data_IF_807685881562
#
_entry.id   IF_807685881562
#
_cell.length_a   1.000
_cell.length_b   1.000
_cell.length_c   1.000
_cell.angle_alpha   90.00
_cell.angle_beta   90.00
_cell.angle_gamma   90.00
#
_symmetry.space_group_name_H-M   'P 1'
#
loop_
_entity.id
_entity.type
_entity.pdbx_description
1 polymer ?
#
# COMPACT_ATOMS: atom_id res chain seq x y z
N UNK A 1 -28.32 -95.05 -10.36
CA UNK A 1 -28.07 -95.92 -8.93
C UNK A 1 -26.86 -95.15 -8.45
N UNK A 2 -26.90 -94.49 -7.12
CA UNK A 2 -28.20 -94.87 -6.08
C UNK A 2 -27.49 -93.77 -5.09
N UNK A 3 -28.62 -92.55 -4.53
CA UNK A 3 -29.02 -91.94 -3.27
C UNK A 3 -28.03 -91.24 -2.79
N UNK A 4 -28.77 -90.16 -2.21
CA UNK A 4 -28.40 -90.09 -0.76
C UNK A 4 -29.06 -88.27 -0.87
N UNK A 5 -30.26 -88.05 -0.67
CA UNK A 5 -30.74 -87.68 0.62
C UNK A 5 -30.37 -86.69 1.49
N UNK A 6 -31.38 -85.38 1.72
CA UNK A 6 -31.85 -84.53 2.82
C UNK A 6 -31.44 -84.53 4.44
N UNK A 7 -31.30 -83.76 4.85
CA UNK A 7 -32.13 -82.71 5.25
C UNK A 7 -32.06 -81.16 5.47
N UNK A 8 -33.25 -80.74 5.09
CA UNK A 8 -34.24 -80.22 6.17
C UNK A 8 -33.97 -79.47 7.17
N UNK A 9 -33.93 -78.52 7.76
CA UNK A 9 -33.94 -77.70 9.06
C UNK A 9 -34.96 -76.44 9.17
N UNK A 10 -36.07 -75.95 8.89
CA UNK A 10 -36.87 -74.89 8.93
C UNK A 10 -36.91 -74.41 10.47
N UNK A 11 -36.98 -73.68 10.84
CA UNK A 11 -38.11 -72.04 11.79
C UNK A 11 -37.26 -72.81 13.27
N UNK A 12 -36.77 -71.21 14.09
CA UNK A 12 -37.23 -70.63 14.68
C UNK A 12 -37.35 -69.26 14.56
N UNK A 13 -38.83 -69.08 14.84
CA UNK A 13 -39.09 -67.45 14.79
C UNK A 13 -39.45 -67.01 16.48
N UNK A 14 -38.73 -65.89 16.71
CA UNK A 14 -39.12 -65.09 17.56
C UNK A 14 -39.13 -63.85 17.30
N UNK A 15 -40.48 -63.62 17.77
CA UNK A 15 -41.07 -62.10 17.46
C UNK A 15 -40.74 -61.41 18.55
N UNK A 16 -39.55 -60.25 18.40
CA UNK A 16 -39.54 -59.24 19.84
C UNK A 16 -40.19 -58.14 18.75
N UNK A 17 -41.00 -57.07 19.74
CA UNK A 17 -41.66 -56.24 19.09
C UNK A 17 -40.17 -55.03 19.84
N UNK A 18 -41.04 -54.06 18.68
CA UNK A 18 -40.02 -52.69 18.25
C UNK A 18 -39.92 -51.66 19.68
N UNK A 19 -38.64 -50.82 19.90
CA UNK A 19 -38.28 -49.86 20.12
C UNK A 19 -38.01 -48.82 19.15
N UNK A 20 -38.34 -47.44 18.39
CA UNK A 20 -38.19 -46.64 17.32
C UNK A 20 -36.47 -46.18 17.54
N UNK A 21 -36.25 -46.17 16.12
CA UNK A 21 -35.25 -45.42 15.83
C UNK A 21 -35.15 -45.44 14.45
N UNK A 22 -35.99 -43.94 14.15
CA UNK A 22 -35.75 -44.06 12.22
C UNK A 22 -34.59 -42.93 12.63
N UNK A 23 -33.99 -42.33 11.07
CA UNK A 23 -33.04 -41.06 11.03
C UNK A 23 -32.37 -41.57 9.87
N UNK A 24 -32.43 -41.50 8.65
CA UNK A 24 -31.20 -41.85 7.78
C UNK A 24 -30.69 -40.64 7.57
N UNK A 25 -29.74 -39.98 7.30
CA UNK A 25 -28.95 -38.54 6.86
C UNK A 25 -28.63 -38.66 5.61
N UNK A 26 -29.24 -38.51 4.53
CA UNK A 26 -29.09 -37.73 3.51
C UNK A 26 -28.58 -36.20 3.17
N UNK A 27 -27.76 -35.98 2.77
CA UNK A 27 -26.96 -34.62 2.29
C UNK A 27 -26.63 -33.68 3.30
N UNK A 28 -25.39 -33.09 3.28
CA UNK A 28 -24.72 -31.93 3.48
C UNK A 28 -23.67 -31.70 3.58
N UNK A 29 -23.15 -31.23 2.11
CA UNK A 29 -22.01 -30.66 1.37
C UNK A 29 -22.00 -29.17 2.24
N UNK A 30 -20.97 -29.48 3.61
CA UNK A 30 -20.89 -28.26 4.28
C UNK A 30 -20.02 -27.15 3.56
N UNK A 31 -20.80 -25.90 3.16
CA UNK A 31 -19.65 -25.07 2.25
C UNK A 31 -19.52 -24.83 3.54
N UNK A 32 -17.72 -24.96 3.04
CA UNK A 32 -16.85 -24.28 3.53
C UNK A 32 -17.19 -22.64 3.47
N UNK A 33 -16.75 -21.89 4.69
CA UNK A 33 -17.27 -20.32 4.19
C UNK A 33 -15.86 -19.55 3.67
N UNK A 34 -16.88 -19.12 2.24
CA UNK A 34 -15.47 -18.71 1.92
C UNK A 34 -14.34 -17.54 2.83
N UNK A 35 -13.26 -18.27 2.54
CA UNK A 35 -12.05 -18.02 3.41
C UNK A 35 -11.97 -16.45 3.55
N UNK A 36 -11.89 -15.59 5.02
CA UNK A 36 -11.44 -15.00 4.37
C UNK A 36 -10.21 -14.64 3.81
N UNK A 37 -9.78 -13.59 3.09
CA UNK A 37 -8.55 -13.34 2.39
C UNK A 37 -7.20 -13.89 3.68
N UNK A 38 -6.59 -14.55 3.33
CA UNK A 38 -4.96 -14.64 3.80
C UNK A 38 -4.99 -13.40 4.60
N UNK A 39 -4.28 -13.39 5.97
CA UNK A 39 -3.74 -12.26 6.45
C UNK A 39 -2.96 -11.07 5.76
N UNK A 40 -2.27 -12.09 5.30
CA UNK A 40 -0.89 -11.73 4.36
C UNK A 40 -1.33 -10.74 2.89
N UNK A 41 -2.26 -11.49 2.33
CA UNK A 41 -2.77 -10.55 1.15
C UNK A 41 -3.42 -9.80 1.33
N UNK A 42 -4.22 -9.49 2.45
CA UNK A 42 -5.28 -7.95 2.97
C UNK A 42 -3.95 -7.13 3.34
N UNK A 43 -3.42 -7.51 3.84
CA UNK A 43 -1.98 -6.43 4.66
C UNK A 43 -0.74 -5.96 3.35
N UNK A 44 -0.88 -6.88 2.10
CA UNK A 44 -0.13 -6.74 1.25
C UNK A 44 -0.91 -5.85 -0.46
N UNK A 45 -2.00 -5.51 -0.10
CA UNK A 45 -2.61 -4.86 -0.82
C UNK A 45 -2.55 -3.45 -1.00
N UNK A 46 -2.24 -2.76 0.04
CA UNK A 46 -2.36 -1.64 0.12
C UNK A 46 -1.16 -1.35 1.12
N UNK A 47 -0.34 0.11 0.83
CA UNK A 47 0.22 0.67 1.29
C UNK A 47 -0.80 1.38 2.75
N UNK A 48 0.17 1.61 3.97
CA UNK A 48 -0.97 2.00 5.07
C UNK A 48 -0.62 3.54 5.42
N UNK A 49 -1.46 4.94 5.68
CA UNK A 49 -1.23 5.83 6.01
C UNK A 49 -2.03 6.01 7.75
N UNK A 50 -0.96 6.11 8.83
CA UNK A 50 -0.66 6.22 10.36
C UNK A 50 -2.28 7.33 10.42
N UNK A 51 -3.62 6.93 11.20
CA UNK A 51 -4.48 7.95 11.39
C UNK A 51 -4.15 7.96 13.16
N UNK A 52 -3.24 8.93 13.47
CA UNK A 52 -2.91 9.45 15.07
C UNK A 52 -4.38 9.51 15.70
N UNK A 53 -5.60 10.00 15.04
CA UNK A 53 -7.01 10.35 15.98
C UNK A 53 -7.28 9.16 16.57
N UNK A 54 -7.31 7.74 16.04
CA UNK A 54 -7.19 6.46 16.69
C UNK A 54 -5.97 5.88 17.35
N UNK A 55 -4.45 6.35 17.53
CA UNK A 55 -4.07 5.87 18.09
C UNK A 55 -3.23 6.12 18.87
N UNK A 56 -2.62 4.78 19.99
CA UNK A 56 -2.27 5.30 21.35
C UNK A 56 -1.23 6.20 21.71
N UNK A 57 -0.59 6.92 20.56
CA UNK A 57 0.41 7.72 20.46
C UNK A 57 0.13 9.05 21.77
N UNK A 58 1.09 9.18 21.98
CA UNK A 58 1.40 10.26 23.38
C UNK A 58 1.28 11.78 22.60
N UNK A 59 1.50 12.08 21.10
CA UNK A 59 1.49 13.24 20.70
C UNK A 59 1.38 13.26 18.89
N UNK A 60 0.94 14.38 18.51
CA UNK A 60 0.71 14.33 17.22
C UNK A 60 2.40 13.77 16.20
N UNK A 61 2.05 13.12 14.97
CA UNK A 61 3.21 12.99 13.85
C UNK A 61 3.29 14.20 13.40
N UNK A 62 3.97 15.14 13.43
CA UNK A 62 4.57 16.31 12.35
C UNK A 62 4.29 15.69 10.91
N UNK A 63 4.95 14.64 10.89
CA UNK A 63 4.83 14.16 9.28
C UNK A 63 4.59 12.88 9.15
N UNK A 64 3.54 12.59 7.83
CA UNK A 64 2.73 11.39 7.80
C UNK A 64 3.79 10.26 7.76
N UNK A 65 2.91 9.61 8.56
CA UNK A 65 3.98 7.86 8.58
C UNK A 65 3.13 6.81 7.78
N UNK A 66 3.78 6.38 6.96
CA UNK A 66 3.56 4.92 6.34
C UNK A 66 3.67 3.53 6.80
N UNK A 67 3.29 2.48 6.55
CA UNK A 67 3.61 1.45 6.96
C UNK A 67 3.74 0.44 5.01
N UNK A 68 4.35 -0.49 4.92
CA UNK A 68 4.08 -1.29 4.00
C UNK A 68 4.96 -2.33 4.29
N UNK A 69 4.24 -3.88 3.39
CA UNK A 69 4.56 -5.29 3.69
C UNK A 69 5.09 -5.55 2.38
N UNK A 70 6.24 -6.16 2.75
CA UNK A 70 6.79 -6.87 1.57
C UNK A 70 6.30 -8.36 1.16
N UNK A 71 5.55 -9.34 1.55
CA UNK A 71 4.97 -10.51 1.36
C UNK A 71 5.10 -10.58 3.21
N UNK A 72 4.90 -11.47 3.55
CA UNK A 72 5.02 -12.16 5.11
C UNK A 72 6.28 -12.03 5.97
N UNK A 73 7.50 -11.06 5.40
CA UNK A 73 8.11 -11.20 5.82
C UNK A 73 9.09 -9.82 6.24
N UNK A 74 8.66 -8.74 5.43
CA UNK A 74 9.10 -7.38 5.88
C UNK A 74 8.28 -6.61 5.78
N UNK A 75 8.41 -5.29 6.62
CA UNK A 75 7.80 -4.44 6.65
C UNK A 75 8.72 -3.07 6.33
N UNK A 76 7.91 -1.95 5.90
CA UNK A 76 8.89 -0.72 5.69
C UNK A 76 8.03 0.38 5.74
N UNK A 77 8.24 1.47 5.83
CA UNK A 77 7.66 2.94 5.75
C UNK A 77 8.71 4.00 6.11
N UNK A 78 7.79 5.22 6.15
CA UNK A 78 8.58 6.39 6.85
C UNK A 78 7.67 6.85 7.88
N UNK A 79 8.90 7.34 9.12
CA UNK A 79 8.38 7.38 10.44
C UNK A 79 8.45 8.81 9.90
N UNK A 80 7.97 9.76 11.41
CA UNK A 80 8.20 11.14 11.27
C UNK A 80 9.67 12.15 10.92
N UNK A 81 10.19 11.59 11.23
CA UNK A 81 12.00 11.92 11.07
C UNK A 81 12.78 11.20 9.47
N UNK A 82 12.58 9.57 10.01
CA UNK A 82 13.39 8.51 8.99
C UNK A 82 12.60 7.67 8.38
N UNK A 83 12.99 6.59 7.68
CA UNK A 83 12.62 5.79 6.99
C UNK A 83 13.12 4.55 7.66
N UNK A 84 12.53 3.56 7.92
CA UNK A 84 12.62 2.59 8.43
C UNK A 84 11.96 0.82 7.33
N UNK A 85 12.40 0.16 7.95
CA UNK A 85 12.10 -1.15 7.39
C UNK A 85 13.12 -2.39 8.62
N UNK A 86 11.93 -3.39 8.82
CA UNK A 86 12.23 -4.14 9.78
C UNK A 86 11.73 -5.92 9.01
N UNK A 87 12.43 -6.93 9.91
CA UNK A 87 10.97 -8.16 9.56
C UNK A 87 9.56 -8.04 10.19
N UNK A 88 8.52 -8.91 9.37
CA UNK A 88 7.39 -9.28 10.08
C UNK A 88 7.02 -10.62 9.71
N UNK A 89 6.74 -11.30 10.72
CA UNK A 89 6.39 -12.83 10.96
C UNK A 89 4.89 -12.89 11.26
N UNK A 90 3.99 -13.13 10.44
CA UNK A 90 2.90 -13.54 10.72
C UNK A 90 2.49 -15.04 11.04
N UNK A 91 2.05 -14.85 12.70
CA UNK A 91 1.71 -16.38 13.24
C UNK A 91 0.28 -17.08 12.98
N UNK A 92 -0.67 -16.33 11.47
CA UNK A 92 -1.75 -17.28 11.77
C UNK A 92 -2.48 -16.72 12.30
N UNK A 93 -3.86 -16.93 11.86
CA UNK A 93 -4.72 -15.68 12.02
C UNK A 93 -5.05 -14.21 12.07
N UNK A 94 -4.55 -13.95 13.46
CA UNK A 94 -4.16 -12.00 13.63
C UNK A 94 -2.87 -11.91 13.95
N UNK A 95 -2.44 -13.15 14.81
CA UNK A 95 -0.93 -12.48 15.01
C UNK A 95 -0.06 -12.23 14.13
N UNK A 96 0.40 -11.12 14.27
CA UNK A 96 1.94 -10.12 13.74
C UNK A 96 2.85 -10.19 14.61
N UNK A 97 3.85 -9.80 14.56
CA UNK A 97 5.38 -9.87 15.29
C UNK A 97 5.89 -8.63 14.09
N UNK A 98 6.40 -7.84 14.42
CA UNK A 98 7.31 -6.56 14.24
C UNK A 98 8.56 -6.94 14.91
N UNK A 99 9.80 -7.40 13.94
CA UNK A 99 11.27 -7.70 14.28
C UNK A 99 12.27 -6.64 14.88
N UNK A 100 13.20 -6.76 14.49
CA UNK A 100 13.90 -5.69 14.70
C UNK A 100 14.17 -4.47 13.57
N UNK A 101 13.65 -3.23 13.97
CA UNK A 101 13.37 -1.82 12.99
C UNK A 101 14.83 -1.59 12.93
N UNK A 102 15.55 -1.23 11.56
CA UNK A 102 16.30 -0.62 11.89
C UNK A 102 15.95 0.85 10.75
N UNK A 103 16.80 1.80 11.08
CA UNK A 103 16.18 3.19 10.23
C UNK A 103 16.95 4.14 9.61
N UNK A 104 16.77 4.98 8.96
CA UNK A 104 18.02 5.75 8.52
C UNK A 104 18.54 6.98 9.94
N UNK A 105 19.44 7.64 9.59
CA UNK A 105 19.99 8.68 10.72
C UNK A 105 19.96 9.89 10.22
N UNK A 106 18.78 10.39 9.70
CA UNK A 106 18.47 11.99 9.55
C UNK A 106 18.35 12.53 10.92
N UNK A 107 18.99 13.72 11.17
CA UNK A 107 18.66 14.31 12.22
C UNK A 107 17.62 15.57 12.64
N UNK A 108 16.65 15.80 12.69
CA UNK A 108 15.55 16.63 12.85
C UNK A 108 15.23 17.76 13.84
N UNK A 109 14.04 18.21 14.07
CA UNK A 109 13.60 18.74 14.94
C UNK A 109 12.99 17.73 16.12
N UNK A 110 13.84 17.99 17.44
CA UNK A 110 13.73 17.35 18.41
C UNK A 110 12.25 16.34 19.03
N UNK A 111 11.36 17.10 18.39
CA UNK A 111 9.33 17.02 18.53
C UNK A 111 9.70 15.48 17.70
N UNK A 112 9.95 15.44 16.27
CA UNK A 112 10.02 14.67 15.05
C UNK A 112 10.51 13.15 15.78
N UNK A 113 11.87 13.87 16.21
CA UNK A 113 12.99 12.09 16.88
C UNK A 113 11.90 11.81 18.11
N UNK A 114 11.48 12.30 19.00
CA UNK A 114 10.87 11.80 20.22
C UNK A 114 9.29 11.07 19.61
N UNK A 115 8.38 12.01 18.47
CA UNK A 115 7.28 10.96 17.71
C UNK A 115 7.53 9.98 16.86
N UNK A 116 8.97 9.79 16.22
CA UNK A 116 9.66 8.67 16.10
C UNK A 116 9.83 7.67 16.33
N UNK A 117 10.29 8.20 18.05
CA UNK A 117 10.80 6.80 19.12
C UNK A 117 9.20 6.40 19.57
N UNK A 118 8.56 7.10 19.57
CA UNK A 118 6.71 6.82 20.00
C UNK A 118 6.29 5.43 19.25
N UNK A 119 6.57 6.12 17.93
CA UNK A 119 5.80 5.55 17.05
C UNK A 119 6.44 4.13 16.94
N UNK A 120 7.75 3.66 16.81
CA UNK A 120 8.32 2.68 16.31
C UNK A 120 8.73 1.64 18.05
N UNK A 121 8.64 2.46 18.76
CA UNK A 121 8.64 1.78 20.21
C UNK A 121 7.17 0.88 20.55
N UNK A 122 5.84 1.54 19.53
CA UNK A 122 4.53 0.68 19.55
C UNK A 122 4.47 0.03 18.71
N UNK A 123 5.43 0.57 17.50
CA UNK A 123 5.00 -0.83 16.21
C UNK A 123 6.02 -1.68 16.66
N UNK A 124 7.89 -1.98 17.58
CA UNK A 124 7.60 -3.16 17.96
C UNK A 124 7.12 -3.93 19.16
N UNK A 125 5.91 -3.42 19.38
CA UNK A 125 5.25 -3.92 20.41
C UNK A 125 4.25 -4.76 20.25
N UNK A 126 3.65 -4.42 18.56
CA UNK A 126 1.99 -4.80 18.47
C UNK A 126 2.20 -6.70 18.14
N UNK A 127 0.82 -7.54 18.54
CA UNK A 127 0.50 -8.49 18.42
C UNK A 127 -0.28 -8.90 17.52
N UNK A 128 -1.31 -8.30 17.45
CA UNK A 128 -2.67 -8.69 16.21
C UNK A 128 -2.50 -7.46 15.42
N UNK A 129 -3.27 -7.99 14.22
CA UNK A 129 -3.50 -7.38 13.48
C UNK A 129 -5.28 -7.47 12.83
N UNK A 130 -6.01 -6.64 12.77
CA UNK A 130 -7.25 -6.32 12.42
C UNK A 130 -7.24 -5.61 11.10
N UNK A 131 -7.95 -6.23 9.97
CA UNK A 131 -8.03 -5.53 8.96
C UNK A 131 -9.67 -6.57 8.21
N UNK A 132 -10.73 -6.55 9.38
CA UNK A 132 -11.69 -6.69 9.04
C UNK A 132 -12.74 -6.07 7.61
N UNK A 133 -11.89 -4.28 8.24
CA UNK A 133 -12.14 -3.84 6.90
C UNK A 133 -10.87 -3.87 5.81
N UNK A 134 -11.10 -3.76 4.81
CA UNK A 134 -10.39 -3.68 3.66
C UNK A 134 -9.05 -2.29 3.32
N UNK A 135 -9.98 -1.25 4.19
CA UNK A 135 -9.30 -0.17 3.53
C UNK A 135 -8.52 0.54 5.47
N UNK A 136 -9.14 -0.16 6.17
CA UNK A 136 -8.52 0.17 7.36
C UNK A 136 -7.49 -1.07 7.94
N UNK A 137 -6.45 -0.86 8.72
CA UNK A 137 -5.82 -1.71 9.61
C UNK A 137 -5.25 -1.46 10.75
N UNK A 138 -5.49 -2.07 11.65
CA UNK A 138 -5.23 -1.91 13.42
C UNK A 138 -4.40 -2.88 13.80
N UNK A 139 -3.40 -2.41 14.51
CA UNK A 139 -2.10 -3.02 14.54
C UNK A 139 -2.74 -2.71 16.66
N UNK A 140 -2.70 -3.99 17.24
CA UNK A 140 -2.87 -3.96 18.88
C UNK A 140 -1.68 -5.12 19.47
N UNK A 141 -1.30 -4.50 20.76
CA UNK A 141 -1.41 -5.33 21.86
C UNK A 141 -1.27 -4.81 23.38
N UNK A 142 -1.67 -5.79 24.36
CA UNK A 142 -1.70 -4.46 25.53
C UNK A 142 -1.14 -3.31 25.83
N UNK A 143 -1.90 -1.79 25.90
CA UNK A 143 -1.86 -0.99 25.67
C UNK A 143 -1.27 -0.17 24.52
N UNK A 144 -1.62 -0.73 23.49
CA UNK A 144 -1.02 0.00 22.35
C UNK A 144 -1.75 -0.69 21.04
N UNK A 145 -2.53 0.67 20.63
CA UNK A 145 -2.92 0.55 18.92
C UNK A 145 -2.35 1.98 18.40
N UNK A 146 -2.08 1.07 17.09
CA UNK A 146 -1.75 2.04 16.00
C UNK A 146 -2.63 1.88 14.73
N UNK A 147 -4.09 2.46 14.73
CA UNK A 147 -4.76 2.67 13.35
C UNK A 147 -3.98 3.28 12.24
N UNK A 148 -4.67 2.51 10.96
CA UNK A 148 -3.89 2.70 9.63
C UNK A 148 -5.31 2.73 8.89
N UNK A 149 -4.87 3.74 7.80
CA UNK A 149 -6.00 3.77 6.37
C UNK A 149 -5.15 3.47 5.51
N UNK A 150 -5.92 2.46 4.79
CA UNK A 150 -5.22 2.06 3.14
C UNK A 150 -4.64 3.52 2.21
N UNK A 151 -4.02 3.65 1.81
CA UNK A 151 -3.62 4.57 0.82
C UNK A 151 -4.14 4.46 -0.46
N UNK A 152 -5.11 5.30 -1.11
CA UNK A 152 -5.34 5.06 -2.71
C UNK A 152 -4.49 5.97 -3.39
N UNK A 153 -4.01 5.43 -4.13
CA UNK A 153 -2.64 7.00 -4.81
C UNK A 153 -3.43 7.60 -5.95
N UNK A 154 -4.63 7.51 -6.09
CA UNK A 154 -5.13 8.01 -7.06
C UNK A 154 -5.63 9.31 -6.50
N UNK A 155 -5.96 8.87 -4.91
CA UNK A 155 -6.66 9.73 -3.98
C UNK A 155 -5.27 10.56 -3.52
N UNK A 156 -4.19 10.21 -3.12
CA UNK A 156 -3.16 11.01 -3.05
C UNK A 156 -2.24 11.64 -3.64
N UNK A 157 -2.36 11.02 -5.15
CA UNK A 157 -1.11 12.24 -6.21
C UNK A 157 -2.47 13.29 -6.56
N UNK A 158 -3.28 13.20 -6.30
CA UNK A 158 -4.46 14.90 -6.58
C UNK A 158 -3.86 15.63 -5.43
N UNK A 159 -3.71 17.12 -6.19
CA UNK A 159 -3.08 18.43 -5.38
C UNK A 159 -1.61 19.00 -6.29
N UNK A 160 -1.23 20.27 -5.79
CA UNK A 160 -0.19 20.95 -5.65
C UNK A 160 1.16 20.13 -5.29
N UNK A 161 2.09 19.71 -6.63
CA UNK A 161 3.30 19.17 -6.01
C UNK A 161 4.28 20.48 -6.61
N UNK A 162 5.20 20.81 -5.69
CA UNK A 162 6.74 21.28 -6.13
C UNK A 162 7.18 20.16 -6.74
N UNK A 163 7.89 20.65 -8.25
CA UNK A 163 8.97 19.89 -8.77
C UNK A 163 10.05 19.79 -8.55
N UNK A 164 10.97 19.30 -7.61
CA UNK A 164 12.47 18.71 -7.44
C UNK A 164 13.10 18.25 -7.88
N UNK A 165 12.81 17.88 -8.90
CA UNK A 165 14.11 17.22 -9.95
C UNK A 165 13.43 16.44 -11.13
N UNK A 166 14.28 16.10 -11.77
CA UNK A 166 13.94 15.63 -13.04
C UNK A 166 15.15 14.90 -13.80
N UNK A 167 15.06 13.89 -14.42
CA UNK A 167 16.04 13.48 -15.04
C UNK A 167 16.60 14.04 -16.57
N UNK A 168 17.59 14.29 -16.62
CA UNK A 168 18.28 14.68 -17.52
C UNK A 168 19.28 13.74 -18.17
N UNK A 169 19.62 13.11 -18.75
CA UNK A 169 20.39 12.18 -19.24
C UNK A 169 20.58 10.80 -18.44
N UNK A 170 21.54 10.43 -17.69
CA UNK A 170 21.39 9.43 -16.98
C UNK A 170 21.29 10.08 -15.50
N UNK A 171 20.88 10.91 -15.01
CA UNK A 171 20.74 11.44 -13.55
C UNK A 171 19.49 12.25 -13.44
N UNK A 172 19.08 12.28 -11.95
CA UNK A 172 17.96 12.93 -11.39
C UNK A 172 18.79 14.93 -11.46
N UNK A 173 18.40 15.39 -11.87
CA UNK A 173 18.64 17.15 -12.04
C UNK A 173 17.96 17.79 -10.62
N UNK A 174 18.58 18.58 -9.98
CA UNK A 174 17.49 19.61 -9.41
C UNK A 174 17.01 20.24 -10.80
N UNK A 175 15.61 21.14 -9.96
CA UNK A 175 14.97 22.13 -11.00
C UNK A 175 16.17 23.17 -10.76
N UNK A 176 15.89 24.40 -12.02
CA UNK A 176 16.55 25.30 -12.28
C UNK A 176 16.05 26.42 -11.20
N UNK A 177 17.37 27.08 -10.64
CA UNK A 177 16.63 28.19 -9.60
C UNK A 177 16.12 28.98 -10.31
N UNK A 178 15.29 29.67 -9.70
CA UNK A 178 14.47 30.22 -10.38
C UNK A 178 13.29 30.54 -11.25
N UNK A 179 13.28 28.91 -11.76
CA UNK A 179 12.09 28.03 -12.64
C UNK A 179 10.93 27.53 -11.37
N UNK A 180 11.56 27.09 -10.11
CA UNK A 180 10.60 26.26 -9.70
C UNK A 180 9.52 25.65 -10.25
N UNK A 181 9.17 25.07 -10.45
CA UNK A 181 8.25 24.15 -11.28
C UNK A 181 7.02 24.09 -10.30
N UNK A 182 5.50 24.20 -10.74
CA UNK A 182 4.91 23.33 -10.13
C UNK A 182 3.70 22.59 -10.81
N UNK A 183 3.64 21.17 -10.55
CA UNK A 183 2.47 20.37 -11.03
C UNK A 183 1.17 20.89 -10.19
N UNK A 184 0.00 20.82 -10.98
CA UNK A 184 -0.96 20.84 -10.67
C UNK A 184 -1.50 19.53 -10.95
N UNK A 185 -2.59 18.65 -10.15
CA UNK A 185 -2.75 17.36 -10.65
C UNK A 185 -4.19 17.12 -10.18
N UNK A 186 -6.23 17.29 -10.50
CA UNK A 186 -6.94 17.34 -10.18
C UNK A 186 -7.76 16.02 -10.11
N UNK A 187 -8.96 15.92 -9.54
CA UNK A 187 -8.99 14.50 -9.47
C UNK A 187 -10.05 13.61 -10.94
N UNK A 188 -10.42 15.06 -11.23
CA UNK A 188 -11.16 14.80 -12.55
C UNK A 188 -10.30 14.11 -13.90
N UNK A 189 -8.73 13.78 -13.48
CA UNK A 189 -7.46 13.25 -14.63
C UNK A 189 -7.14 14.59 -15.22
N UNK A 190 -7.36 16.03 -15.18
CA UNK A 190 -6.40 17.10 -15.72
C UNK A 190 -4.65 17.24 -14.63
N UNK A 191 -3.89 17.28 -15.41
CA UNK A 191 -2.27 18.01 -14.96
C UNK A 191 -1.82 19.12 -15.52
N UNK A 192 -2.00 20.07 -14.90
CA UNK A 192 -0.98 21.33 -15.98
C UNK A 192 0.20 21.38 -15.02
N UNK A 193 1.47 22.16 -15.60
CA UNK A 193 2.77 21.88 -15.22
C UNK A 193 3.08 23.68 -15.02
N UNK A 194 3.57 24.32 -14.77
CA UNK A 194 4.06 25.66 -14.85
C UNK A 194 5.34 25.32 -14.76
N UNK A 195 6.44 25.30 -15.74
CA UNK A 195 7.66 25.14 -16.20
C UNK A 195 9.05 26.44 -15.64
N UNK A 196 8.51 27.65 -15.29
CA UNK A 196 8.73 28.61 -15.15
C UNK A 196 8.87 29.42 -16.72
N UNK A 197 9.11 28.71 -17.69
CA UNK A 197 8.68 29.52 -18.88
C UNK A 197 7.52 29.25 -19.70
N UNK A 198 7.06 28.14 -19.60
CA UNK A 198 5.77 27.53 -20.08
C UNK A 198 4.30 27.17 -19.38
N UNK A 199 3.62 26.94 -19.66
CA UNK A 199 2.47 25.59 -18.96
C UNK A 199 2.54 24.28 -20.29
N UNK A 200 2.73 23.35 -19.45
CA UNK A 200 2.04 22.41 -20.19
C UNK A 200 0.97 22.24 -19.38
N UNK A 201 -0.13 21.28 -20.09
CA UNK A 201 -1.32 20.75 -19.93
C UNK A 201 -1.67 19.20 -20.68
N UNK A 202 -2.07 18.58 -20.06
CA UNK A 202 -2.13 16.98 -19.95
C UNK A 202 -3.19 16.35 -19.35
N UNK A 203 -3.17 15.05 -19.50
CA UNK A 203 -4.58 14.47 -18.92
C UNK A 203 -3.57 13.07 -18.35
N UNK A 204 -4.33 12.26 -17.46
CA UNK A 204 -3.48 11.41 -16.72
C UNK A 204 -4.30 10.22 -16.08
N UNK A 205 -4.12 8.73 -16.27
CA UNK A 205 -4.85 7.68 -15.53
C UNK A 205 -3.94 7.18 -14.37
N UNK A 206 -4.49 6.62 -13.84
CA UNK A 206 -4.21 5.60 -12.84
C UNK A 206 -4.66 4.60 -12.16
N UNK A 207 -3.81 3.12 -12.46
CA UNK A 207 -4.67 1.80 -12.27
C UNK A 207 -3.92 1.28 -10.82
N UNK A 208 -4.13 1.33 -9.64
CA UNK A 208 -2.87 1.51 -8.64
C UNK A 208 -2.21 2.01 -8.57
N UNK A 209 -0.82 1.56 -8.99
CA UNK A 209 0.78 2.58 -9.06
C UNK A 209 0.50 2.76 -10.74
N UNK A 210 0.41 2.08 -11.62
CA UNK A 210 0.55 2.07 -12.81
C UNK A 210 0.12 3.53 -13.35
N UNK A 211 0.80 4.40 -14.01
CA UNK A 211 -0.30 5.49 -14.16
C UNK A 211 0.33 5.94 -15.95
N UNK A 212 -0.23 6.31 -16.15
CA UNK A 212 -0.13 7.00 -17.78
C UNK A 212 -0.29 8.66 -18.01
N UNK A 213 0.46 9.39 -18.47
CA UNK A 213 0.20 10.64 -18.92
C UNK A 213 0.87 11.03 -20.33
N UNK A 214 -0.82 11.26 -20.98
CA UNK A 214 -0.85 11.36 -22.12
C UNK A 214 0.51 12.75 -22.76
N UNK A 215 0.30 12.90 -23.71
CA UNK A 215 1.63 13.91 -24.45
C UNK A 215 1.16 15.30 -24.17
N UNK A 216 1.87 15.76 -23.10
CA UNK A 216 1.94 17.42 -22.87
C UNK A 216 1.87 18.47 -23.95
N UNK A 217 0.69 18.99 -24.46
CA UNK A 217 0.37 20.54 -25.02
C UNK A 217 0.97 21.33 -23.80
N UNK A 218 1.98 22.03 -24.40
CA UNK A 218 2.50 23.49 -24.21
C UNK A 218 2.29 24.29 -24.89
N UNK A 219 2.62 25.90 -24.52
CA UNK A 219 2.77 27.19 -24.77
C UNK A 219 4.32 26.82 -25.54
N UNK A 220 4.34 28.58 -26.69
CA UNK A 220 5.53 28.08 -27.49
C UNK A 220 6.62 29.17 -27.56
N UNK A 221 6.75 29.90 -26.01
CA UNK A 221 7.34 30.70 -25.56
C UNK A 221 9.12 30.19 -25.49
N UNK A 222 9.84 30.59 -25.56
CA UNK A 222 11.41 30.84 -25.71
C UNK A 222 12.00 31.85 -25.02
N UNK A 223 12.10 31.15 -24.06
CA UNK A 223 13.21 32.07 -22.40
C UNK A 223 14.18 31.38 -22.61
N UNK A 224 15.58 32.90 -22.59
CA UNK A 224 16.46 32.39 -22.51
C UNK A 224 17.15 32.28 -20.36
N UNK A 225 16.36 32.80 -19.96
CA UNK A 225 16.34 32.94 -18.26
C UNK A 225 15.33 32.52 -17.82
N UNK A 226 15.13 31.63 -16.30
CA UNK A 226 16.83 31.45 -16.13
C UNK A 226 17.42 30.29 -17.47
N UNK A 227 18.58 30.16 -17.14
CA UNK A 227 19.41 29.63 -17.68
C UNK A 227 19.61 27.70 -17.89
N UNK A 228 18.67 27.31 -18.73
CA UNK A 228 18.00 26.05 -18.56
C UNK A 228 16.76 25.57 -18.58
N UNK A 229 16.04 26.88 -18.29
CA UNK A 229 14.53 26.56 -18.26
C UNK A 229 14.34 25.83 -19.89
N UNK A 230 14.23 25.97 -20.80
CA UNK A 230 13.72 25.35 -21.90
C UNK A 230 14.39 23.72 -21.56
N UNK A 231 16.00 23.65 -21.37
CA UNK A 231 16.00 22.16 -21.34
C UNK A 231 15.05 21.05 -20.48
N UNK A 232 15.36 22.14 -19.15
CA UNK A 232 14.25 21.57 -18.11
C UNK A 232 12.67 21.11 -18.42
N UNK A 233 12.27 22.16 -19.56
CA UNK A 233 10.70 21.98 -19.90
C UNK A 233 10.87 20.71 -21.16
N UNK A 234 11.88 20.70 -21.18
CA UNK A 234 11.70 19.42 -22.74
C UNK A 234 12.04 17.76 -21.68
N UNK A 235 13.21 17.93 -20.57
CA UNK A 235 12.86 16.68 -20.06
C UNK A 235 11.89 16.69 -18.77
N UNK A 236 11.23 17.71 -18.27
CA UNK A 236 9.38 17.45 -17.77
C UNK A 236 8.62 16.83 -18.69
N UNK A 237 8.51 17.46 -19.69
CA UNK A 237 7.92 16.48 -20.94
C UNK A 237 7.85 15.12 -21.62
N UNK A 238 9.54 14.99 -21.32
CA UNK A 238 10.00 13.25 -21.54
C UNK A 238 9.68 12.26 -20.26
N UNK A 239 9.93 13.01 -18.84
CA UNK A 239 9.75 12.44 -18.11
C UNK A 239 8.26 12.17 -17.49
N UNK A 240 7.45 12.97 -17.83
CA UNK A 240 5.80 12.97 -17.97
C UNK A 240 5.56 11.53 -18.60
N UNK A 241 5.74 11.77 -19.95
CA UNK A 241 5.50 10.61 -21.29
C UNK A 241 5.87 9.61 -20.87
N UNK A 242 7.42 9.07 -20.04
CA UNK A 242 7.98 7.75 -20.01
C UNK A 242 7.89 7.40 -18.91
N UNK A 243 6.87 8.23 -17.49
CA UNK A 243 6.28 7.66 -16.72
C UNK A 243 5.33 6.26 -17.00
N UNK A 244 5.46 5.29 -15.79
CA UNK A 244 4.62 3.90 -15.61
C UNK A 244 4.14 3.27 -14.61
N UNK A 245 5.13 4.00 -13.58
CA UNK A 245 4.26 4.02 -12.16
C UNK A 245 4.33 5.36 -11.42
N UNK A 246 3.72 5.33 -10.24
CA UNK A 246 3.47 6.45 -9.53
C UNK A 246 4.03 6.02 -7.88
N UNK A 247 5.37 6.32 -7.29
CA UNK A 247 5.70 6.44 -5.66
C UNK A 247 4.95 7.52 -5.26
N UNK A 248 3.75 7.43 -4.54
CA UNK A 248 3.17 8.35 -4.01
C UNK A 248 3.09 8.23 -2.37
N UNK A 249 3.66 9.52 -1.49
CA UNK A 249 3.45 9.53 -0.10
C UNK A 249 2.47 10.88 0.11
N UNK A 250 1.97 10.83 1.39
CA UNK A 250 1.22 12.33 1.87
C UNK A 250 2.58 13.35 1.53
N UNK A 251 3.74 13.46 1.60
CA UNK A 251 4.71 14.75 1.56
C UNK A 251 5.56 14.47 0.30
N UNK A 252 5.55 13.52 -0.76
CA UNK A 252 6.66 12.77 -1.88
C UNK A 252 6.18 12.13 -2.76
N UNK A 253 6.37 12.59 -3.95
CA UNK A 253 6.05 11.96 -5.18
C UNK A 253 7.20 12.00 -6.03
N UNK A 254 7.02 10.22 -6.32
CA UNK A 254 8.28 10.32 -7.38
C UNK A 254 7.37 9.48 -8.75
N UNK A 255 7.91 10.02 -10.10
CA UNK A 255 7.68 9.02 -11.05
C UNK A 255 8.90 8.04 -11.39
N UNK A 256 8.14 6.88 -12.51
CA UNK A 256 9.09 5.91 -12.40
C UNK A 256 8.97 5.39 -14.01
N UNK A 257 9.92 5.36 -14.69
CA UNK A 257 9.60 4.78 -15.79
C UNK A 257 9.19 3.23 -15.88
N UNK A 258 9.70 2.49 -17.13
CA UNK A 258 8.85 1.15 -17.50
C UNK A 258 10.51 0.23 -16.89
N UNK A 259 11.04 1.23 -16.34
CA UNK A 259 12.84 0.14 -16.29
C UNK A 259 13.02 -0.05 -14.35
N UNK A 260 11.45 0.88 -14.12
CA UNK A 260 11.69 1.28 -12.56
C UNK A 260 12.62 2.56 -12.11
N UNK A 261 13.25 3.06 -12.91
CA UNK A 261 14.13 4.25 -12.76
C UNK A 261 13.39 5.89 -12.90
N UNK A 262 13.34 6.17 -11.56
CA UNK A 262 12.67 7.60 -11.25
C UNK A 262 13.13 8.62 -12.29
N UNK A 263 12.38 9.05 -12.79
CA UNK A 263 11.76 10.47 -14.14
C UNK A 263 12.02 11.38 -13.39
N UNK A 264 10.67 11.53 -12.40
CA UNK A 264 10.90 13.19 -11.67
C UNK A 264 10.46 12.37 -10.10
N UNK A 265 10.81 14.20 -9.40
CA UNK A 265 10.44 14.05 -8.17
C UNK A 265 9.83 14.78 -8.00
N UNK A 266 8.98 15.23 -6.60
CA UNK A 266 8.37 16.25 -6.38
C UNK A 266 7.81 15.82 -4.81
N UNK A 267 7.39 17.57 -4.10
CA UNK A 267 7.31 17.33 -2.92
C UNK A 267 5.45 18.37 -2.70
N UNK A 268 4.90 18.08 -1.47
CA UNK A 268 3.87 18.25 -1.33
C UNK A 268 3.85 19.85 -1.14
N UNK A 269 3.07 20.35 -1.84
CA UNK A 269 3.20 22.25 -1.04
C UNK A 269 1.95 22.55 0.00
#
# INVERSE_FOLDING_TARGET
MTLFRFPVLVAAATVGVALGACGGSPNGTRNEPAGLPDLEQSLTAHDWLLYVGDSSLTGGVGNPVTLALSGATAVSGTAPCNTYRGAVTLDGGDGVRIGDIATTLMSCEPALEAAERDYLDALAQVRTADISDPERLILTADGVRLSFTAIDPRELIVGDWALTGVRTGAAIQSMVEGAEPIARITADGNLAVETGCNTLRTTWEIDGQAITVEQPAGTLMNCEEPAGVMEQERALVAALTTAATVDVTPAALSLLDDAGDIVLTARRM
#
